data_IF_963407712334
#
_entry.id   IF_963407712334
#
_cell.length_a   1.000
_cell.length_b   1.000
_cell.length_c   1.000
_cell.angle_alpha   90.00
_cell.angle_beta   90.00
_cell.angle_gamma   90.00
#
_symmetry.space_group_name_H-M   'P 1'
#
loop_
_entity.id
_entity.type
_entity.pdbx_description
1 polymer ?
#
# COMPACT_ATOMS: atom_id res chain seq x y z
N UNK A 1 24.87 5.67 8.44
CA UNK A 1 25.21 4.65 8.08
C UNK A 1 24.41 3.55 7.49
N UNK A 2 22.67 3.97 7.84
CA UNK A 2 22.02 2.52 7.75
C UNK A 2 20.35 3.69 6.96
N UNK A 3 20.84 4.25 6.81
CA UNK A 3 19.10 5.57 5.67
C UNK A 3 19.74 4.77 4.11
N UNK A 4 20.19 3.57 3.95
CA UNK A 4 20.81 3.52 2.57
C UNK A 4 19.76 2.11 2.71
N UNK A 5 19.04 1.25 3.25
CA UNK A 5 18.79 -0.05 3.13
C UNK A 5 17.57 -0.34 3.25
N UNK A 6 16.45 0.83 2.98
CA UNK A 6 15.33 0.69 2.20
C UNK A 6 15.08 1.61 1.16
N UNK A 7 16.53 1.81 0.39
CA UNK A 7 17.01 2.15 -1.00
C UNK A 7 17.09 1.25 -1.69
N UNK A 8 16.21 0.79 -2.60
CA UNK A 8 16.54 0.65 -4.31
C UNK A 8 17.97 0.09 -4.58
N UNK A 9 18.00 -1.13 -4.85
CA UNK A 9 19.52 -1.87 -5.18
C UNK A 9 19.06 -2.07 -6.65
N UNK A 10 19.55 -1.76 -7.50
CA UNK A 10 19.84 -1.99 -8.49
C UNK A 10 20.77 -2.72 -9.53
N UNK A 11 19.95 -3.54 -10.28
CA UNK A 11 20.75 -4.49 -12.30
C UNK A 11 21.80 -5.32 -11.87
N UNK A 12 21.31 -6.69 -12.75
CA UNK A 12 21.80 -7.17 -13.99
C UNK A 12 21.50 -8.26 -14.84
N UNK A 13 20.89 -8.04 -15.61
CA UNK A 13 20.70 -8.70 -17.26
C UNK A 13 20.31 -10.18 -17.07
N UNK A 14 19.62 -10.63 -18.06
CA UNK A 14 19.45 -10.89 -19.73
C UNK A 14 17.95 -12.06 -19.62
N UNK A 15 16.99 -11.39 -20.32
CA UNK A 15 16.38 -11.85 -21.07
C UNK A 15 15.59 -13.31 -21.16
N UNK A 16 14.16 -13.56 -21.14
CA UNK A 16 13.51 -14.50 -22.15
C UNK A 16 11.92 -13.89 -22.25
N UNK A 17 11.20 -13.94 -23.10
CA UNK A 17 9.69 -13.81 -23.39
C UNK A 17 8.81 -14.79 -22.92
N UNK A 18 8.05 -14.75 -22.70
CA UNK A 18 6.46 -14.89 -22.58
C UNK A 18 5.16 -13.63 -22.76
N UNK A 19 4.07 -14.03 -23.58
CA UNK A 19 3.34 -13.01 -23.89
C UNK A 19 1.71 -13.71 -22.68
N UNK A 20 1.28 -12.81 -22.23
CA UNK A 20 0.14 -11.85 -22.21
C UNK A 20 -1.21 -12.85 -21.91
N UNK A 21 -2.22 -12.53 -20.67
CA UNK A 21 -3.71 -12.51 -21.16
C UNK A 21 -4.36 -11.19 -20.50
N UNK A 22 -4.97 -10.71 -21.56
CA UNK A 22 -5.97 -9.19 -21.52
C UNK A 22 -7.11 -10.03 -20.33
N UNK A 23 -7.57 -9.55 -20.09
CA UNK A 23 -8.78 -9.34 -19.78
C UNK A 23 -10.01 -8.20 -19.97
N UNK A 24 -10.87 -8.68 -20.50
CA UNK A 24 -11.66 -7.23 -21.38
C UNK A 24 -12.46 -7.11 -20.14
N UNK A 25 -13.00 -6.29 -19.69
CA UNK A 25 -14.25 -5.39 -18.87
C UNK A 25 -15.23 -6.02 -19.61
N UNK A 26 -16.04 -6.48 -18.67
CA UNK A 26 -17.66 -7.05 -19.02
C UNK A 26 -18.26 -5.68 -19.21
N UNK A 27 -19.35 -5.43 -20.10
CA UNK A 27 -20.06 -4.47 -19.79
C UNK A 27 -21.98 -4.49 -19.86
N UNK A 28 -22.32 -3.72 -19.01
CA UNK A 28 -23.25 -3.25 -18.96
C UNK A 28 -24.78 -4.02 -18.57
N UNK A 29 -25.44 -3.48 -17.68
CA UNK A 29 -27.00 -3.44 -17.68
C UNK A 29 -27.46 -2.76 -15.83
N UNK A 30 -28.51 -2.17 -15.83
CA UNK A 30 -28.61 -0.92 -15.08
C UNK A 30 -28.16 -0.80 -13.65
N UNK A 31 -27.66 0.11 -13.50
CA UNK A 31 -26.50 0.95 -12.39
C UNK A 31 -27.35 1.97 -11.76
N UNK A 32 -28.97 2.42 -11.97
CA UNK A 32 -29.49 3.52 -11.57
C UNK A 32 -30.25 3.06 -10.14
N UNK A 33 -30.38 2.09 -9.39
CA UNK A 33 -31.50 1.79 -9.06
C UNK A 33 -30.62 1.63 -7.30
N UNK A 34 -29.23 1.33 -7.45
CA UNK A 34 -28.76 1.03 -6.23
C UNK A 34 -27.49 1.83 -5.95
N UNK A 35 -26.78 3.21 -7.01
CA UNK A 35 -26.53 4.78 -6.58
C UNK A 35 -26.76 5.42 -6.54
N UNK A 36 -26.36 6.18 -5.73
CA UNK A 36 -26.20 7.95 -5.36
C UNK A 36 -24.97 8.82 -6.21
N UNK A 37 -25.14 9.27 -6.73
CA UNK A 37 -23.93 10.11 -7.20
C UNK A 37 -24.09 11.31 -6.61
N UNK A 38 -22.92 12.08 -5.71
CA UNK A 38 -22.99 13.22 -4.49
C UNK A 38 -22.22 13.96 -5.60
N UNK A 39 -22.60 15.35 -6.32
CA UNK A 39 -21.80 16.31 -6.83
C UNK A 39 -21.45 17.50 -6.31
N UNK A 40 -22.48 17.65 -4.80
CA UNK A 40 -22.48 19.06 -4.12
C UNK A 40 -20.71 19.37 -3.76
N UNK A 41 -20.01 19.87 -3.86
CA UNK A 41 -19.06 20.04 -3.11
C UNK A 41 -18.47 20.45 -1.46
N UNK A 42 -19.62 20.80 -1.02
CA UNK A 42 -19.62 21.11 0.07
C UNK A 42 -20.03 19.81 1.01
N UNK A 43 -20.91 18.61 0.77
CA UNK A 43 -21.65 17.81 0.77
C UNK A 43 -20.47 16.43 1.20
N UNK A 44 -19.34 16.18 -0.50
CA UNK A 44 -18.39 15.63 -0.54
C UNK A 44 -17.49 16.24 0.51
N UNK A 45 -17.03 17.67 0.46
CA UNK A 45 -16.33 17.63 2.00
C UNK A 45 -16.77 17.52 3.26
N UNK A 46 -17.47 17.62 3.60
CA UNK A 46 -18.16 17.00 4.59
C UNK A 46 -18.05 15.60 5.00
N UNK A 47 -18.06 15.01 3.87
CA UNK A 47 -18.07 13.69 3.90
C UNK A 47 -16.69 12.89 4.29
N UNK A 48 -15.31 13.87 3.53
CA UNK A 48 -14.10 13.78 3.59
C UNK A 48 -14.07 13.75 5.02
N UNK A 49 -13.72 14.99 5.89
CA UNK A 49 -13.93 15.54 6.69
C UNK A 49 -14.19 14.59 7.92
N UNK A 50 -15.28 13.73 8.02
CA UNK A 50 -15.69 12.63 9.29
C UNK A 50 -14.75 11.65 8.50
N UNK A 51 -14.67 11.12 7.18
CA UNK A 51 -13.54 10.05 7.15
C UNK A 51 -12.14 9.84 7.87
N UNK A 52 -11.80 11.39 7.55
CA UNK A 52 -10.23 11.80 7.74
C UNK A 52 -10.63 11.76 9.97
N UNK A 53 -11.51 12.22 10.25
CA UNK A 53 -11.66 11.74 11.54
C UNK A 53 -12.02 11.01 12.28
N UNK A 54 -12.58 10.04 11.46
CA UNK A 54 -12.67 8.38 11.68
C UNK A 54 -11.15 7.37 11.58
N UNK A 55 -10.23 8.42 10.51
CA UNK A 55 -9.27 7.68 10.34
C UNK A 55 -8.45 7.98 11.65
N UNK A 56 -8.19 9.33 11.83
CA UNK A 56 -7.62 9.53 13.28
C UNK A 56 -8.01 9.05 14.59
N UNK A 57 -9.01 7.70 14.62
CA UNK A 57 -9.70 7.10 15.79
C UNK A 57 -8.98 5.78 15.06
N UNK A 58 -8.23 5.35 14.27
CA UNK A 58 -7.86 3.82 14.06
C UNK A 58 -6.78 3.80 14.92
N UNK A 59 -6.68 2.30 15.78
CA UNK A 59 -6.13 1.64 16.68
C UNK A 59 -5.36 1.08 15.85
N UNK A 60 -6.03 -0.12 15.26
CA UNK A 60 -5.28 -1.32 14.32
C UNK A 60 -6.30 -1.41 13.32
N UNK A 61 -5.27 -2.14 12.08
CA UNK A 61 -6.19 -3.03 11.02
C UNK A 61 -5.22 -3.72 10.56
N UNK A 62 -5.51 -4.29 9.24
CA UNK A 62 -5.00 -5.25 8.33
C UNK A 62 -4.76 -4.81 7.04
N UNK A 63 -4.01 -4.39 6.37
CA UNK A 63 -3.88 -4.11 4.91
C UNK A 63 -3.13 -4.80 3.92
N UNK A 64 -3.30 -5.29 2.70
CA UNK A 64 -3.19 -6.09 1.53
C UNK A 64 -2.87 -5.02 0.54
N UNK A 65 -1.53 -4.89 -0.33
CA UNK A 65 -1.19 -3.97 -1.05
C UNK A 65 -0.67 -4.59 -2.17
N UNK A 66 -1.02 -3.93 -3.32
CA UNK A 66 -0.20 -5.06 -4.33
C UNK A 66 -0.29 -3.92 -5.46
N UNK A 67 1.41 -3.19 -6.03
CA UNK A 67 2.01 -2.16 -6.79
C UNK A 67 1.96 -3.18 -7.77
N UNK A 68 1.67 -2.74 -9.06
CA UNK A 68 2.63 -3.38 -10.53
C UNK A 68 3.02 -2.14 -11.64
N UNK A 69 4.44 -2.03 -11.58
CA UNK A 69 5.08 -0.83 -12.13
C UNK A 69 5.37 -1.55 -13.44
N UNK A 70 5.04 -1.14 -14.69
CA UNK A 70 5.70 -1.49 -16.55
C UNK A 70 6.55 -0.28 -16.87
N UNK A 71 8.02 -0.51 -16.71
CA UNK A 71 9.19 0.71 -17.38
C UNK A 71 9.14 0.36 -18.87
N UNK A 72 8.97 0.71 -19.89
CA UNK A 72 8.95 0.88 -21.47
C UNK A 72 9.87 1.48 -22.20
N UNK A 73 11.56 1.29 -22.31
CA UNK A 73 11.84 2.35 -23.08
C UNK A 73 12.38 2.10 -24.26
N UNK A 74 13.51 2.34 -25.07
CA UNK A 74 14.20 1.85 -26.31
C UNK A 74 15.42 0.73 -25.54
N UNK A 75 15.66 0.62 -24.95
CA UNK A 75 16.98 -0.37 -24.27
C UNK A 75 16.43 -1.03 -22.78
N UNK A 76 15.00 -0.12 -22.05
CA UNK A 76 14.33 -0.94 -21.04
C UNK A 76 13.20 -1.24 -21.19
N UNK A 77 12.91 -2.66 -20.81
CA UNK A 77 11.16 -3.40 -20.78
C UNK A 77 11.57 -3.87 -19.49
N UNK A 78 11.45 -3.58 -18.30
CA UNK A 78 11.06 -4.35 -16.98
C UNK A 78 9.51 -4.22 -15.97
N UNK A 79 9.36 -4.79 -15.99
CA UNK A 79 8.20 -5.31 -14.72
C UNK A 79 8.56 -5.45 -13.32
N UNK A 80 7.94 -4.69 -12.38
CA UNK A 80 7.92 -4.51 -11.00
C UNK A 80 6.74 -5.13 -10.24
N UNK A 81 6.50 -6.00 -9.72
CA UNK A 81 5.82 -6.30 -8.65
C UNK A 81 6.23 -6.47 -7.39
N UNK A 82 4.86 -6.07 -6.23
CA UNK A 82 5.26 -5.76 -4.95
C UNK A 82 3.54 -5.82 -4.72
N UNK A 83 3.98 -6.93 -3.71
CA UNK A 83 2.80 -7.12 -2.26
C UNK A 83 2.98 -6.84 -1.32
N UNK A 84 2.57 -6.40 -0.32
CA UNK A 84 2.39 -5.88 0.95
C UNK A 84 1.62 -6.09 2.09
N UNK A 85 1.96 -7.05 2.85
CA UNK A 85 0.85 -7.59 3.74
C UNK A 85 0.85 -7.04 5.13
N UNK A 86 0.19 -6.35 5.91
CA UNK A 86 0.60 -5.50 7.21
C UNK A 86 -0.51 -5.74 8.16
N UNK A 87 -0.04 -6.18 8.89
CA UNK A 87 -1.55 -6.01 10.76
C UNK A 87 -0.81 -4.92 11.33
N UNK A 88 -1.18 -4.49 12.12
CA UNK A 88 -0.56 -2.99 12.93
C UNK A 88 -1.75 -2.71 13.97
N UNK A 89 -1.27 -2.84 15.56
CA UNK A 89 -2.25 -2.18 16.64
C UNK A 89 -0.95 -1.11 16.55
N UNK A 90 -1.88 0.39 17.98
CA UNK A 90 -1.00 1.08 17.85
C UNK A 90 -0.81 1.81 18.91
N UNK A 91 -1.55 0.82 19.74
CA UNK A 91 -1.50 0.86 20.97
C UNK A 91 -2.34 -0.36 21.58
N UNK A 92 -1.21 -1.18 22.60
CA UNK A 92 -0.07 -1.24 22.21
C UNK A 92 0.68 -1.23 20.91
N UNK A 93 1.93 -0.39 20.52
CA UNK A 93 2.32 -0.46 19.02
C UNK A 93 3.05 -1.92 19.19
N UNK A 94 2.28 -2.73 18.02
CA UNK A 94 2.65 -4.22 18.12
C UNK A 94 2.47 -4.29 16.42
N UNK A 95 3.24 -5.05 15.70
CA UNK A 95 2.88 -5.26 14.29
C UNK A 95 3.58 -6.51 13.75
N UNK A 96 3.41 -6.80 12.25
CA UNK A 96 4.42 -7.57 11.61
C UNK A 96 3.94 -6.95 9.95
N UNK A 97 4.87 -6.86 9.00
CA UNK A 97 4.73 -6.48 7.59
C UNK A 97 5.36 -7.78 7.13
N UNK A 98 5.10 -8.28 5.72
CA UNK A 98 5.57 -9.06 4.66
C UNK A 98 5.60 -7.97 3.58
N UNK A 99 6.79 -8.35 2.90
CA UNK A 99 6.69 -7.06 1.38
C UNK A 99 7.22 -8.69 0.69
N UNK A 100 6.68 -8.85 -0.59
CA UNK A 100 7.14 -9.82 -1.76
C UNK A 100 7.54 -9.21 -2.79
N UNK A 101 8.66 -9.37 -3.41
CA UNK A 101 8.99 -8.09 -4.29
C UNK A 101 9.70 -8.63 -5.62
N UNK A 102 8.92 -8.66 -7.17
CA UNK A 102 9.76 -9.32 -7.82
C UNK A 102 10.32 -7.99 -8.68
N UNK A 103 11.90 -7.90 -8.37
CA UNK A 103 12.79 -6.89 -9.28
C UNK A 103 13.39 -7.59 -10.06
N UNK A 104 13.24 -7.01 -11.76
CA UNK A 104 14.08 -7.73 -12.68
C UNK A 104 14.42 -9.45 -12.71
N UNK A 105 13.42 -9.94 -12.53
CA UNK A 105 13.05 -11.32 -12.59
C UNK A 105 13.80 -12.24 -11.22
N UNK A 106 14.30 -10.98 -9.93
CA UNK A 106 14.71 -11.63 -9.10
C UNK A 106 13.79 -11.64 -7.82
N UNK A 107 13.21 -12.64 -7.49
CA UNK A 107 12.14 -12.53 -6.25
C UNK A 107 12.96 -11.80 -4.81
N UNK A 108 12.31 -11.33 -4.27
CA UNK A 108 12.96 -10.47 -2.57
C UNK A 108 12.02 -10.50 -1.70
N UNK A 109 11.89 -11.28 -0.32
CA UNK A 109 10.69 -11.40 0.26
C UNK A 109 11.40 -10.91 2.03
N UNK A 110 10.67 -9.93 2.28
CA UNK A 110 11.01 -9.13 3.40
C UNK A 110 9.95 -9.47 4.58
N UNK A 111 10.37 -9.56 5.33
CA UNK A 111 9.22 -9.75 6.90
C UNK A 111 9.85 -8.82 8.06
N UNK A 112 8.66 -8.21 8.57
CA UNK A 112 9.26 -7.34 9.80
C UNK A 112 8.68 -7.49 10.95
N UNK A 113 8.51 -8.09 11.92
CA UNK A 113 7.98 -8.16 13.56
C UNK A 113 8.33 -6.39 13.84
N UNK A 114 7.62 -5.98 14.87
CA UNK A 114 7.84 -4.76 15.52
C UNK A 114 6.70 -5.03 16.95
N UNK A 115 7.42 -3.76 17.43
CA UNK A 115 7.10 -4.18 19.58
C UNK A 115 7.69 -2.49 19.72
N UNK A 116 6.94 -1.96 21.18
CA UNK A 116 7.11 -1.20 21.54
C UNK A 116 8.71 -0.95 21.96
N UNK A 117 9.12 -2.41 22.24
CA UNK A 117 11.16 -2.62 22.65
C UNK A 117 11.37 -2.31 21.61
N UNK A 118 11.29 -3.32 19.78
CA UNK A 118 12.12 -3.39 19.06
C UNK A 118 11.90 -3.75 18.02
N UNK A 119 12.74 -3.52 16.69
CA UNK A 119 12.17 -4.17 15.48
C UNK A 119 13.01 -5.63 15.33
N UNK A 120 12.67 -6.59 14.36
CA UNK A 120 13.05 -7.30 14.12
C UNK A 120 12.71 -7.44 12.54
N UNK A 121 13.94 -7.83 11.81
CA UNK A 121 14.17 -7.36 10.58
C UNK A 121 14.84 -8.68 9.32
N UNK A 122 13.76 -9.51 8.36
CA UNK A 122 14.73 -10.58 8.17
C UNK A 122 14.17 -10.17 6.35
N UNK A 123 15.82 -9.86 5.34
CA UNK A 123 15.68 -10.33 4.08
C UNK A 123 15.80 -11.64 3.61
N UNK A 124 15.25 -11.94 3.08
CA UNK A 124 15.42 -13.59 2.08
C UNK A 124 16.36 -13.01 0.81
N UNK A 125 17.25 -13.43 0.14
CA UNK A 125 17.69 -13.03 -1.11
C UNK A 125 17.46 -14.47 -1.86
N UNK A 126 16.78 -14.71 -2.21
CA UNK A 126 16.67 -16.01 -3.34
C UNK A 126 17.69 -16.81 -3.78
N UNK A 127 17.67 -18.03 -2.90
CA UNK A 127 18.97 -19.17 -3.08
C UNK A 127 18.45 -20.47 -2.76
N UNK A 128 18.00 -20.77 -1.60
CA UNK A 128 17.18 -22.07 -1.25
C UNK A 128 15.80 -21.97 -1.05
N UNK A 129 15.54 -23.06 -1.51
CA UNK A 129 13.65 -23.45 -1.68
C UNK A 129 13.75 -23.95 -0.07
N UNK A 130 14.43 -23.63 1.20
CA UNK A 130 14.89 -24.28 2.29
C UNK A 130 14.01 -23.75 3.52
N UNK A 131 13.60 -22.10 3.27
CA UNK A 131 13.80 -21.05 3.66
C UNK A 131 12.58 -20.64 4.41
N UNK A 132 11.25 -21.17 4.06
CA UNK A 132 9.75 -21.21 4.80
C UNK A 132 9.65 -20.98 5.91
N UNK A 133 10.31 -21.46 7.07
CA UNK A 133 10.16 -21.44 8.27
C UNK A 133 10.90 -20.21 9.00
N UNK A 134 10.02 -19.47 9.32
CA UNK A 134 10.58 -17.94 10.32
C UNK A 134 11.29 -18.79 11.35
N UNK A 135 11.89 -19.80 11.73
CA UNK A 135 13.36 -19.86 12.73
C UNK A 135 14.54 -20.20 11.84
N UNK A 136 14.33 -20.85 10.40
CA UNK A 136 15.76 -20.36 9.63
C UNK A 136 15.82 -19.16 9.11
N UNK A 137 15.31 -18.11 9.09
CA UNK A 137 15.60 -16.49 8.66
C UNK A 137 16.31 -16.17 9.68
N UNK A 138 17.53 -15.66 9.27
CA UNK A 138 18.49 -14.68 9.72
C UNK A 138 17.64 -13.07 10.09
N UNK A 139 17.26 -13.17 11.47
CA UNK A 139 16.87 -11.94 12.39
C UNK A 139 17.61 -10.96 12.54
N UNK A 140 17.84 -9.91 12.10
CA UNK A 140 17.99 -8.52 12.71
C UNK A 140 17.71 -8.47 14.16
N UNK A 141 17.61 -7.85 14.58
CA UNK A 141 17.17 -6.99 16.19
C UNK A 141 17.99 -5.53 16.14
N UNK A 142 16.58 -4.39 15.59
CA UNK A 142 17.13 -3.24 15.88
C UNK A 142 16.26 -2.78 16.98
N UNK A 143 17.66 -1.50 17.91
CA UNK A 143 16.66 -0.95 19.21
C UNK A 143 17.76 0.45 18.82
N UNK A 144 16.82 0.97 20.11
CA UNK A 144 17.57 2.57 20.34
C UNK A 144 16.80 3.59 19.29
N UNK A 145 17.52 4.59 18.99
CA UNK A 145 17.42 5.92 17.90
C UNK A 145 17.00 5.01 16.59
N UNK A 146 17.46 3.88 16.07
CA UNK A 146 16.65 3.14 14.98
C UNK A 146 15.36 2.63 14.91
N UNK A 147 15.73 1.95 16.11
CA UNK A 147 13.64 1.30 16.27
C UNK A 147 13.16 2.94 16.21
N UNK A 148 13.03 3.96 17.54
CA UNK A 148 12.54 4.83 17.30
C UNK A 148 11.81 5.49 16.11
N UNK A 149 13.21 5.96 15.23
CA UNK A 149 12.75 6.17 13.85
C UNK A 149 11.51 4.95 13.06
N UNK A 150 11.64 4.14 13.46
CA UNK A 150 10.81 3.31 12.65
C UNK A 150 9.33 3.22 13.40
N UNK A 151 9.24 3.58 14.70
CA UNK A 151 8.46 3.29 15.21
C UNK A 151 7.54 4.46 14.92
N UNK A 152 8.10 5.68 15.23
CA UNK A 152 7.48 7.39 14.85
C UNK A 152 6.84 7.06 13.62
N UNK A 153 7.13 6.86 12.71
CA UNK A 153 6.60 6.39 11.74
C UNK A 153 5.32 5.80 11.18
N UNK A 154 4.67 4.67 11.77
CA UNK A 154 3.36 4.47 12.34
C UNK A 154 2.35 5.32 12.72
N UNK A 155 2.77 6.16 13.59
CA UNK A 155 1.68 7.12 14.01
C UNK A 155 1.60 8.50 13.00
N UNK A 156 2.47 8.42 12.33
CA UNK A 156 2.33 9.99 11.55
C UNK A 156 1.32 9.56 10.19
N UNK A 157 1.13 8.40 9.68
CA UNK A 157 1.04 8.30 7.93
C UNK A 157 -0.73 8.05 8.19
N UNK A 158 -1.33 9.08 7.60
CA UNK A 158 -2.58 9.17 7.26
C UNK A 158 -2.92 8.07 5.95
N UNK A 159 -3.11 7.55 5.33
CA UNK A 159 -3.61 6.18 4.61
C UNK A 159 -3.67 7.35 3.51
N UNK A 160 -4.53 8.68 3.15
CA UNK A 160 -4.88 9.28 2.22
C UNK A 160 -4.32 10.85 2.27
N UNK A 161 -3.82 11.62 1.55
CA UNK A 161 -3.68 12.89 1.70
C UNK A 161 -5.11 13.78 1.92
N UNK A 162 -5.79 13.83 3.00
CA UNK A 162 -6.84 14.14 2.82
C UNK A 162 -7.33 16.04 2.46
N UNK A 163 -6.23 17.01 2.82
CA UNK A 163 -5.54 18.45 2.65
C UNK A 163 -5.69 18.22 0.76
N UNK A 164 -5.15 17.52 0.10
CA UNK A 164 -5.13 17.13 -1.14
C UNK A 164 -6.22 17.34 -1.86
N UNK A 165 -6.88 16.63 -1.19
CA UNK A 165 -8.55 15.85 -1.64
C UNK A 165 -9.91 17.25 -1.49
N UNK A 166 -9.56 17.50 -0.42
CA UNK A 166 -10.28 18.66 0.26
C UNK A 166 -9.88 20.03 -0.61
N UNK A 167 -9.05 20.06 -0.93
CA UNK A 167 -8.52 21.24 -1.85
C UNK A 167 -8.92 20.98 -3.26
N UNK A 168 -9.10 20.07 -3.69
CA UNK A 168 -9.41 19.79 -5.48
C UNK A 168 -11.43 18.93 -5.11
N UNK A 169 -11.94 19.45 -4.07
CA UNK A 169 -13.24 18.43 -4.13
C UNK A 169 -13.85 18.81 -5.27
N UNK A 170 -13.85 19.86 -5.95
CA UNK A 170 -14.56 20.35 -6.99
C UNK A 170 -14.63 19.30 -8.64
N UNK A 171 -13.13 18.57 -8.21
CA UNK A 171 -12.95 18.26 -9.15
C UNK A 171 -13.32 16.49 -9.20
N UNK A 172 -13.71 15.94 -7.60
CA UNK A 172 -14.20 14.74 -7.45
C UNK A 172 -15.60 14.42 -7.35
N UNK A 173 -15.71 13.00 -7.78
CA UNK A 173 -17.42 12.32 -8.23
C UNK A 173 -17.13 11.13 -7.07
N UNK A 174 -18.33 11.60 -5.91
CA UNK A 174 -18.72 10.89 -4.75
C UNK A 174 -19.86 9.87 -5.61
N UNK A 175 -20.04 8.31 -5.12
CA UNK A 175 -20.96 7.61 -5.06
C UNK A 175 -21.59 7.09 -4.42
N UNK A 176 -22.45 7.20 -3.77
CA UNK A 176 -22.85 5.78 -3.05
C UNK A 176 -23.49 4.52 -3.21
N UNK A 177 -23.07 3.67 -2.94
CA UNK A 177 -23.55 1.97 -3.41
C UNK A 177 -24.27 1.47 -1.95
N UNK A 178 -25.43 1.41 -2.03
CA UNK A 178 -26.18 0.97 -1.27
C UNK A 178 -26.07 -0.26 -1.32
N UNK A 179 -26.10 -1.41 0.12
CA UNK A 179 -26.19 -2.47 0.61
C UNK A 179 -26.30 -3.76 -0.66
N UNK A 180 -27.64 -3.51 -0.82
CA UNK A 180 -28.46 -4.19 -1.88
C UNK A 180 -27.20 -4.77 -2.91
N UNK A 181 -27.03 -3.61 -3.85
CA UNK A 181 -25.58 -4.11 -4.93
C UNK A 181 -24.54 -5.00 -4.48
N UNK A 182 -24.35 -4.34 -2.89
CA UNK A 182 -23.28 -5.47 -2.58
C UNK A 182 -23.63 -7.09 -2.17
N UNK A 183 -24.66 -6.91 -1.96
CA UNK A 183 -25.30 -8.20 -1.49
C UNK A 183 -25.84 -9.20 -2.94
N UNK A 184 -25.85 -8.82 -3.43
CA UNK A 184 -25.90 -9.33 -4.94
C UNK A 184 -25.32 -9.97 -5.71
N UNK A 185 -23.88 -8.76 -5.62
CA UNK A 185 -22.69 -9.73 -6.29
C UNK A 185 -21.49 -10.70 -4.97
N UNK A 186 -22.01 -10.26 -4.11
CA UNK A 186 -21.11 -11.19 -2.62
C UNK A 186 -22.07 -11.95 -1.62
N UNK A 187 -22.46 -12.72 -1.53
CA UNK A 187 -23.43 -13.68 -0.34
C UNK A 187 -23.40 -13.50 0.81
N UNK A 188 -21.60 -12.84 1.11
CA UNK A 188 -21.10 -12.97 2.57
C UNK A 188 -21.05 -11.12 2.98
N UNK A 189 -20.90 -10.52 2.44
CA UNK A 189 -21.07 -8.89 2.39
C UNK A 189 -22.02 -8.37 3.47
N UNK A 190 -21.44 -8.02 4.60
CA UNK A 190 -22.48 -7.58 6.00
C UNK A 190 -22.57 -6.58 6.04
N UNK A 191 -22.16 -5.75 5.17
CA UNK A 191 -21.81 -3.61 5.05
C UNK A 191 -23.33 -3.06 4.84
N UNK A 192 -23.41 -1.85 5.55
CA UNK A 192 -24.88 -1.43 4.98
C UNK A 192 -24.73 -0.11 3.87
N UNK A 193 -23.84 -0.08 2.97
CA UNK A 193 -23.14 0.42 1.53
C UNK A 193 -21.57 0.64 1.37
N UNK A 194 -21.56 1.63 0.73
CA UNK A 194 -19.87 1.86 0.77
C UNK A 194 -19.98 3.62 0.48
N UNK A 195 -19.34 4.43 0.41
CA UNK A 195 -18.97 5.44 -0.69
C UNK A 195 -17.77 5.28 -1.16
N UNK A 196 -17.83 5.43 -2.68
CA UNK A 196 -16.48 5.49 -3.87
C UNK A 196 -16.55 6.97 -4.25
N UNK A 197 -15.67 7.78 -3.52
CA UNK A 197 -14.73 8.29 -4.19
C UNK A 197 -14.10 8.11 -5.12
N UNK A 198 -13.97 8.80 -6.49
CA UNK A 198 -13.04 8.63 -7.71
C UNK A 198 -12.16 10.05 -8.06
N UNK A 199 -11.32 10.12 -8.69
CA UNK A 199 -11.08 11.64 -9.44
C UNK A 199 -10.07 10.97 -10.41
N UNK A 200 -9.42 11.40 -11.56
CA UNK A 200 -9.03 11.39 -13.09
C UNK A 200 -8.44 12.81 -13.34
N UNK A 201 -7.34 12.51 -13.63
CA UNK A 201 -6.63 13.85 -13.99
C UNK A 201 -5.33 13.92 -14.52
N UNK A 202 -4.49 14.59 -15.10
CA UNK A 202 -3.57 14.81 -15.91
C UNK A 202 -2.20 15.68 -15.42
N UNK A 203 -2.50 15.57 -13.86
CA UNK A 203 -1.68 16.80 -13.07
C UNK A 203 -0.64 15.58 -12.32
N UNK A 204 0.71 16.54 -11.81
CA UNK A 204 1.23 15.55 -10.89
C UNK A 204 0.92 15.45 -9.56
N UNK A 205 -0.47 15.74 -9.51
CA UNK A 205 -0.65 15.48 -8.11
C UNK A 205 -0.95 14.27 -7.77
N UNK A 206 -1.00 13.34 -8.53
CA UNK A 206 -1.10 12.05 -8.05
C UNK A 206 0.06 11.52 -6.97
N UNK A 207 0.96 12.31 -7.40
CA UNK A 207 2.19 12.01 -6.22
C UNK A 207 2.10 12.87 -4.94
N UNK A 208 1.00 13.47 -4.37
CA UNK A 208 0.68 13.79 -3.19
C UNK A 208 -0.44 13.70 -2.98
N UNK A 209 -1.33 12.64 -3.38
CA UNK A 209 -2.38 11.82 -2.91
C UNK A 209 -2.17 10.53 -1.79
N UNK A 210 -0.55 10.20 -2.04
CA UNK A 210 -0.41 9.48 -1.12
C UNK A 210 0.53 9.87 -0.19
N UNK A 211 0.54 9.39 1.08
CA UNK A 211 1.22 10.26 2.27
C UNK A 211 2.40 8.97 2.38
N UNK A 212 3.30 9.07 1.47
CA UNK A 212 4.39 8.21 1.01
C UNK A 212 5.81 8.35 0.99
N UNK A 213 5.49 10.28 1.50
CA UNK A 213 6.65 11.14 1.45
C UNK A 213 8.39 9.99 1.39
N UNK A 214 8.58 8.95 2.57
CA UNK A 214 9.62 8.48 2.33
C UNK A 214 10.00 6.81 1.22
N UNK A 215 9.15 6.80 0.06
CA UNK A 215 9.10 6.24 -0.61
C UNK A 215 9.76 6.57 -2.16
N UNK A 216 9.32 8.20 -1.83
CA UNK A 216 10.10 8.83 -2.96
C UNK A 216 11.43 9.25 -2.80
N UNK A 217 12.93 8.44 -3.46
CA UNK A 217 13.86 8.99 -3.23
C UNK A 217 14.25 10.11 -3.59
N UNK A 218 14.79 10.99 -2.84
CA UNK A 218 15.28 12.10 -3.40
C UNK A 218 16.17 12.73 -4.50
N UNK A 219 16.87 11.31 -4.53
CA UNK A 219 17.87 11.25 -5.50
C UNK A 219 17.26 11.09 -7.28
N UNK A 220 15.79 10.48 -7.73
CA UNK A 220 15.18 10.24 -8.47
C UNK A 220 13.59 11.38 -8.40
N UNK A 221 13.51 12.09 -9.52
CA UNK A 221 12.81 13.35 -9.45
C UNK A 221 11.39 12.31 -9.74
N UNK A 222 10.34 12.56 -8.96
CA UNK A 222 8.62 12.15 -9.64
C UNK A 222 8.76 12.08 -10.93
N UNK A 223 7.99 10.83 -11.32
CA UNK A 223 7.23 11.00 -12.90
C UNK A 223 6.94 11.98 -13.03
N UNK A 224 6.59 12.59 -14.22
CA UNK A 224 5.42 13.14 -14.88
C UNK A 224 4.42 12.22 -15.15
N UNK A 225 3.20 13.03 -15.03
CA UNK A 225 2.12 12.46 -14.86
C UNK A 225 1.06 12.78 -16.05
N UNK A 226 0.79 11.99 -16.93
CA UNK A 226 -0.10 12.14 -18.54
C UNK A 226 -1.55 11.68 -17.90
N UNK A 227 -1.68 10.84 -17.17
CA UNK A 227 -2.85 10.71 -16.64
C UNK A 227 -2.78 9.79 -14.97
N UNK A 228 -3.77 9.86 -14.42
CA UNK A 228 -4.11 9.52 -13.18
C UNK A 228 -5.69 9.05 -13.04
N UNK A 229 -5.51 8.02 -12.20
CA UNK A 229 -6.55 7.44 -11.53
C UNK A 229 -6.61 7.18 -10.20
N UNK A 230 -7.36 7.54 -9.12
CA UNK A 230 -7.42 7.55 -7.84
C UNK A 230 -9.24 7.17 -7.83
N UNK A 231 -9.24 5.71 -6.73
CA UNK A 231 -10.56 5.83 -6.34
C UNK A 231 -10.18 5.30 -4.83
N UNK A 232 -10.90 5.55 -3.54
CA UNK A 232 -11.36 5.36 -2.21
C UNK A 232 -12.68 4.91 -1.75
N UNK A 233 -12.35 3.40 -1.63
CA UNK A 233 -13.85 2.94 -0.94
C UNK A 233 -13.29 3.11 0.56
N UNK A 234 -15.00 4.05 1.27
CA UNK A 234 -15.24 3.60 2.80
C UNK A 234 -16.36 3.29 3.11
N UNK A 235 -16.82 2.80 4.27
CA UNK A 235 -17.75 2.22 4.59
C UNK A 235 -18.69 3.40 4.71
N UNK A 236 -20.47 3.04 4.42
CA UNK A 236 -21.21 4.61 4.79
C UNK A 236 -21.36 4.84 6.28
N UNK A 237 -21.32 3.90 6.98
CA UNK A 237 -21.90 3.88 8.59
C UNK A 237 -20.65 4.54 9.78
N UNK A 238 -19.66 4.08 9.10
CA UNK A 238 -18.37 3.85 10.13
C UNK A 238 -17.24 4.99 9.47
N UNK A 239 -17.34 5.12 8.27
CA UNK A 239 -16.76 5.69 7.46
C UNK A 239 -14.90 4.76 7.53
N UNK A 240 -14.78 3.74 7.59
CA UNK A 240 -13.70 3.03 7.73
C UNK A 240 -13.40 2.70 6.10
N UNK A 241 -12.06 2.60 5.49
CA UNK A 241 -11.73 2.57 4.94
C UNK A 241 -11.33 0.77 4.05
N UNK A 242 -11.81 1.04 2.60
CA UNK A 242 -12.18 -0.90 2.53
C UNK A 242 -10.88 -0.63 1.15
N UNK A 243 -11.04 -0.03 0.45
CA UNK A 243 -9.79 -0.16 -0.89
C UNK A 243 -9.32 1.38 -1.22
N UNK A 244 -8.47 1.10 -1.71
CA UNK A 244 -7.85 2.10 -2.60
C UNK A 244 -7.46 1.59 -3.85
N UNK A 245 -7.68 2.42 -4.71
CA UNK A 245 -6.92 1.78 -6.17
C UNK A 245 -6.47 3.15 -6.59
N UNK A 246 -5.48 2.82 -7.48
CA UNK A 246 -4.22 3.96 -8.11
C UNK A 246 -3.90 3.24 -9.28
N UNK A 247 -4.08 4.00 -10.29
CA UNK A 247 -3.59 3.75 -11.59
C UNK A 247 -2.92 5.24 -11.88
N UNK A 248 -1.61 5.49 -12.68
CA UNK A 248 -0.85 6.16 -13.35
C UNK A 248 -0.14 6.12 -14.51
N UNK A 249 -0.35 6.73 -15.55
CA UNK A 249 0.61 6.59 -16.78
C UNK A 249 1.78 8.02 -16.97
N UNK A 250 2.52 7.84 -17.55
CA UNK A 250 3.69 8.89 -17.00
C UNK A 250 4.60 8.65 -17.77
N UNK A 251 5.79 9.58 -17.65
CA UNK A 251 7.28 9.54 -18.19
C UNK A 251 8.07 9.45 -17.07
N UNK A 252 9.15 8.92 -16.78
CA UNK A 252 11.14 9.26 -15.69
C UNK A 252 12.11 9.25 -16.62
N UNK A 253 12.97 9.94 -15.79
CA UNK A 253 14.18 9.76 -16.86
C UNK A 253 14.70 8.45 -15.63
N UNK A 254 15.20 7.17 -16.53
CA UNK A 254 15.83 6.09 -16.25
C UNK A 254 17.10 6.32 -16.66
N UNK A 255 18.63 6.50 -15.54
CA UNK A 255 19.96 5.44 -16.63
C UNK A 255 19.75 6.97 -17.36
N UNK A 256 19.58 7.91 -17.98
CA UNK A 256 19.70 9.22 -19.04
C UNK A 256 18.57 9.08 -19.81
N UNK A 257 17.91 8.14 -19.80
CA UNK A 257 16.52 7.96 -20.90
C UNK A 257 15.67 7.90 -20.28
N UNK A 258 14.56 8.96 -21.38
CA UNK A 258 13.22 8.79 -20.88
C UNK A 258 12.39 7.67 -21.43
N UNK A 259 11.92 7.19 -19.85
CA UNK A 259 11.01 6.12 -20.28
C UNK A 259 9.76 5.48 -19.82
N UNK A 260 8.78 5.53 -20.43
CA UNK A 260 7.30 5.29 -20.11
C UNK A 260 7.15 4.28 -18.92
N UNK A 261 6.37 4.67 -17.86
CA UNK A 261 5.85 4.21 -16.79
C UNK A 261 4.34 4.02 -16.99
N UNK A 262 4.02 2.82 -16.80
CA UNK A 262 2.59 2.31 -16.06
C UNK A 262 2.53 1.73 -14.44
N UNK A 263 1.61 2.17 -13.79
CA UNK A 263 1.80 1.99 -12.59
C UNK A 263 0.39 1.51 -11.98
N UNK A 264 0.36 0.33 -11.00
CA UNK A 264 -1.26 0.50 -10.23
C UNK A 264 -0.87 -0.15 -9.16
N UNK A 265 -1.61 0.51 -8.20
CA UNK A 265 -1.73 0.14 -6.79
C UNK A 265 -3.20 -0.34 -6.45
N UNK A 266 -3.50 -1.23 -5.29
CA UNK A 266 -4.52 -1.95 -5.16
C UNK A 266 -4.13 -2.08 -3.57
N UNK A 267 -4.48 -1.65 -2.64
CA UNK A 267 -4.85 -1.71 -1.36
C UNK A 267 -5.80 -2.12 -0.68
N UNK A 268 -6.20 -3.06 0.42
CA UNK A 268 -7.17 -3.15 0.95
C UNK A 268 -7.11 -3.21 2.26
N UNK A 269 -7.92 -3.12 3.32
CA UNK A 269 -8.31 -2.67 4.41
C UNK A 269 -9.01 -3.83 5.13
N UNK A 270 -9.17 -4.31 5.93
CA UNK A 270 -9.32 -5.54 6.91
C UNK A 270 -9.24 -5.12 8.59
N UNK A 271 -10.08 -5.44 9.16
CA UNK A 271 -10.25 -5.69 11.05
C UNK A 271 -9.60 -4.45 11.48
N UNK A 272 -10.45 -3.15 11.09
CA UNK A 272 -9.90 -2.29 11.61
C UNK A 272 -11.05 -1.70 12.81
N UNK A 273 -9.51 -1.35 14.01
CA UNK A 273 -10.50 -1.52 15.16
C UNK A 273 -10.90 -2.90 16.01
N UNK A 274 -10.29 -4.27 15.21
CA UNK A 274 -10.81 -5.36 15.65
C UNK A 274 -9.92 -6.35 16.11
N UNK A 275 -8.50 -6.01 16.24
CA UNK A 275 -7.31 -6.61 16.59
C UNK A 275 -7.59 -6.37 18.37
N UNK A 276 -7.49 -7.83 18.90
CA UNK A 276 -7.63 -7.37 20.31
C UNK A 276 -6.05 -7.84 21.08
N UNK A 277 -5.00 -7.03 22.18
CA UNK A 277 -3.99 -7.51 22.59
C UNK A 277 -3.78 -9.17 22.81
N UNK A 278 -3.05 -9.67 22.09
CA UNK A 278 -2.68 -11.11 21.71
C UNK A 278 -2.82 -11.42 20.58
N UNK A 279 -3.72 -10.72 19.87
CA UNK A 279 -3.57 -11.05 18.50
C UNK A 279 -2.59 -11.35 17.71
N UNK A 280 -1.66 -10.15 17.94
CA UNK A 280 -0.45 -9.61 17.38
C UNK A 280 0.36 -9.88 18.17
N UNK A 281 1.62 -10.69 18.27
CA UNK A 281 3.13 -10.63 19.05
C UNK A 281 4.13 -10.67 18.16
N UNK A 282 5.45 -10.80 18.39
CA UNK A 282 6.63 -10.77 17.82
C UNK A 282 6.64 -12.31 18.63
N UNK A 283 6.73 -13.66 17.31
CA UNK A 283 7.15 -14.52 18.20
C UNK A 283 8.22 -15.08 18.51
N UNK A 284 7.97 -15.85 19.86
CA UNK A 284 9.47 -16.28 20.68
C UNK A 284 10.87 -16.69 19.81
N UNK A 285 9.99 -17.37 18.65
CA UNK A 285 11.46 -18.11 17.86
C UNK A 285 11.81 -16.76 16.82
N UNK A 286 11.51 -15.63 16.43
CA UNK A 286 12.04 -14.65 16.27
C UNK A 286 12.99 -14.02 16.43
N UNK A 287 12.92 -13.66 18.03
CA UNK A 287 13.05 -13.36 19.01
C UNK A 287 14.48 -13.97 19.62
N UNK A 288 14.17 -15.30 20.12
CA UNK A 288 15.55 -16.45 20.04
C UNK A 288 16.56 -15.91 18.54
N UNK A 289 15.95 -16.20 17.71
CA UNK A 289 16.77 -16.28 16.41
C UNK A 289 17.69 -14.69 16.16
N UNK A 290 16.88 -14.16 16.65
CA UNK A 290 17.56 -12.47 16.49
C UNK A 290 18.83 -12.60 17.67
N UNK A 291 18.24 -12.74 18.80
CA UNK A 291 19.25 -12.72 20.09
C UNK A 291 20.68 -14.01 19.79
N UNK A 292 20.43 -14.72 18.98
CA UNK A 292 21.64 -15.42 18.47
C UNK A 292 22.35 -15.14 17.32
N UNK A 293 22.41 -14.15 16.70
CA UNK A 293 22.64 -13.30 15.25
C UNK A 293 23.34 -12.10 16.32
N UNK A 294 22.79 -11.57 17.20
CA UNK A 294 23.61 -10.14 17.81
C UNK A 294 24.32 -10.58 19.38
N UNK A 295 24.08 -11.84 19.91
CA UNK A 295 24.62 -12.10 20.54
C UNK A 295 26.05 -13.21 20.21
N UNK A 296 26.21 -13.30 18.94
CA UNK A 296 27.60 -13.61 18.43
C UNK A 296 28.92 -12.90 18.38
N UNK A 297 28.18 -11.43 18.84
CA UNK A 297 29.34 -10.09 18.42
C UNK A 297 30.27 -9.84 19.27
#
# INVERSE_FOLDING_TARGET
MMKIFLVLLLATIVSSCSPGSEHEPVSNEPEDQYTTNIEDPEEIAAILEEAQTVEEEVNSWSMMTSISQDMTGDEINEKTEMGVSSRLMLDPLVGHVEVDMEILNADVDYAMYFSEEATYLSVIDDGDDEGDRLWQREWEKITGEDHEEISEGFYEESIVNYDVLLDHVDELTLTLYEADYFKEQHEDYEGDGLYTLSWQGDSNIYHELLVHEDLVDEANPPASVERFHFSFDFEKDTYHPKHIYTSMNGTTDFEGEVVHIEETMSSSFSSINALEEGDLRVPDQVEQAADEVNGGS
#
